data_IF_118954761333
#
_entry.id   IF_118954761333
#
_cell.length_a   1.000
_cell.length_b   1.000
_cell.length_c   1.000
_cell.angle_alpha   90.00
_cell.angle_beta   90.00
_cell.angle_gamma   90.00
#
_symmetry.space_group_name_H-M   'P 1'
#
loop_
_entity.id
_entity.type
_entity.pdbx_description
1 polymer ?
#
# COMPACT_ATOMS: atom_id res chain seq x y z
N UNK A 1 6.06 29.14 -1.23
CA UNK A 1 6.34 27.95 -1.70
C UNK A 1 5.21 26.69 -1.84
N UNK A 2 5.58 25.78 -3.08
CA UNK A 2 4.38 25.03 -3.50
C UNK A 2 4.82 23.57 -2.69
N UNK A 3 4.15 22.53 -2.61
CA UNK A 3 4.65 21.19 -1.86
C UNK A 3 3.35 20.45 -2.41
N UNK A 4 3.65 19.41 -3.30
CA UNK A 4 2.66 18.43 -3.80
C UNK A 4 2.61 16.83 -3.19
N UNK A 5 1.16 16.58 -2.80
CA UNK A 5 1.23 15.46 -2.33
C UNK A 5 0.09 14.84 -2.50
N UNK A 6 0.16 13.39 -2.63
CA UNK A 6 -0.91 12.73 -3.17
C UNK A 6 -0.99 11.33 -2.89
N UNK A 7 -2.25 10.64 -2.50
CA UNK A 7 -2.04 9.41 -1.92
C UNK A 7 -3.12 8.21 -2.90
N UNK A 8 -1.62 7.73 -3.77
CA UNK A 8 -2.63 6.53 -4.64
C UNK A 8 -3.27 5.52 -4.32
N UNK A 9 -4.51 5.03 -4.62
CA UNK A 9 -4.77 4.39 -4.47
C UNK A 9 -5.97 3.99 -6.04
N UNK A 10 -6.36 1.99 -6.07
CA UNK A 10 -7.04 1.85 -7.04
C UNK A 10 -8.10 2.58 -7.33
N UNK A 11 -8.83 2.61 -5.97
CA UNK A 11 -10.21 2.98 -5.79
C UNK A 11 -11.37 1.86 -5.34
N UNK A 12 -12.36 2.61 -4.10
CA UNK A 12 -13.10 1.66 -3.43
C UNK A 12 -14.16 1.38 -3.69
N UNK A 13 -14.56 2.22 -5.23
CA UNK A 13 -16.02 2.18 -5.52
C UNK A 13 -16.43 1.84 -7.00
N UNK A 14 -15.15 1.49 -7.77
CA UNK A 14 -15.48 0.55 -9.01
C UNK A 14 -16.73 0.11 -9.51
N UNK A 15 -16.81 -1.32 -8.42
CA UNK A 15 -18.43 -2.00 -8.89
C UNK A 15 -19.29 -0.78 -8.90
N UNK A 16 -19.41 0.11 -7.90
CA UNK A 16 -20.62 0.96 -7.70
C UNK A 16 -20.81 1.84 -8.87
N UNK A 17 -19.60 2.61 -9.11
CA UNK A 17 -19.53 3.55 -10.31
C UNK A 17 -20.03 2.57 -11.88
N UNK A 18 -19.71 1.48 -12.00
CA UNK A 18 -19.81 0.78 -12.89
C UNK A 18 -21.33 0.10 -13.16
N UNK A 19 -22.15 -0.43 -11.84
CA UNK A 19 -22.98 -0.62 -11.80
C UNK A 19 -24.11 1.02 -12.06
N UNK A 20 -23.49 2.40 -11.49
CA UNK A 20 -24.41 3.97 -11.45
C UNK A 20 -24.32 3.80 -13.43
N UNK A 21 -23.32 3.59 -14.31
CA UNK A 21 -23.19 4.10 -15.33
C UNK A 21 -24.17 3.09 -16.31
N UNK A 22 -24.23 1.98 -16.13
CA UNK A 22 -25.31 1.14 -16.84
C UNK A 22 -26.75 1.41 -16.33
N UNK A 23 -26.81 1.82 -14.94
CA UNK A 23 -28.34 2.17 -14.50
C UNK A 23 -28.42 3.73 -15.01
N UNK A 24 -27.90 4.21 -15.03
CA UNK A 24 -27.88 5.82 -16.00
C UNK A 24 -28.09 5.96 -17.37
N UNK A 25 -27.50 4.59 -18.02
CA UNK A 25 -26.84 4.78 -19.45
C UNK A 25 -25.99 5.67 -20.19
N UNK A 26 -25.07 6.05 -19.59
CA UNK A 26 -23.88 6.88 -19.76
C UNK A 26 -22.55 5.81 -19.70
N UNK A 27 -21.39 6.24 -20.18
CA UNK A 27 -20.02 5.41 -20.50
C UNK A 27 -19.50 5.00 -19.26
N UNK A 28 -19.09 4.12 -18.68
CA UNK A 28 -18.40 3.46 -17.35
C UNK A 28 -17.26 4.36 -17.65
N UNK A 29 -16.90 5.47 -16.11
CA UNK A 29 -15.98 6.15 -16.05
C UNK A 29 -14.38 5.36 -15.62
N UNK A 30 -15.11 4.25 -15.01
CA UNK A 30 -13.74 3.67 -14.55
C UNK A 30 -12.89 2.72 -15.65
N UNK A 31 -11.84 2.09 -15.33
CA UNK A 31 -10.70 1.28 -16.14
C UNK A 31 -11.75 -0.10 -16.28
N UNK A 32 -11.61 -0.03 -17.66
CA UNK A 32 -12.15 -2.04 -17.90
C UNK A 32 -12.06 -2.99 -17.07
N UNK A 33 -10.29 -3.38 -17.01
CA UNK A 33 -10.01 -4.53 -15.82
C UNK A 33 -9.23 -4.04 -14.99
N UNK A 34 -9.04 -4.76 -13.60
CA UNK A 34 -7.96 -4.94 -12.44
C UNK A 34 -6.82 -4.49 -13.03
N UNK A 35 -6.02 -5.58 -14.20
CA UNK A 35 -4.73 -5.37 -14.74
C UNK A 35 -4.72 -4.05 -15.36
N UNK A 36 -5.68 -3.31 -16.34
CA UNK A 36 -5.84 -1.79 -16.91
C UNK A 36 -5.68 -0.87 -15.25
N UNK A 37 -6.48 -1.18 -14.52
CA UNK A 37 -6.13 0.37 -13.07
C UNK A 37 -4.80 -0.43 -12.82
N UNK A 38 -4.21 -1.49 -12.27
CA UNK A 38 -3.17 -1.67 -12.15
C UNK A 38 -1.76 -1.03 -12.66
N UNK A 39 -2.06 -1.24 -13.84
CA UNK A 39 -1.17 -0.21 -15.04
C UNK A 39 -1.34 0.72 -14.92
N UNK A 40 -2.19 1.70 -14.87
CA UNK A 40 -2.46 3.21 -14.59
C UNK A 40 -1.82 3.41 -13.32
N UNK A 41 -2.21 2.84 -12.42
CA UNK A 41 -1.52 2.91 -11.24
C UNK A 41 -0.07 2.80 -10.64
N UNK A 42 0.49 2.22 -11.31
CA UNK A 42 2.05 1.72 -11.74
C UNK A 42 2.67 2.95 -12.72
N UNK A 43 2.02 3.01 -13.88
CA UNK A 43 2.74 4.50 -14.69
C UNK A 43 2.12 5.42 -13.90
N UNK A 44 1.00 6.14 -13.04
CA UNK A 44 0.80 7.11 -12.20
C UNK A 44 2.35 6.86 -11.19
N UNK A 45 2.59 6.06 -10.77
CA UNK A 45 3.79 6.02 -9.44
C UNK A 45 5.08 5.97 -10.23
N UNK A 46 5.34 5.79 -11.45
CA UNK A 46 6.68 5.84 -12.25
C UNK A 46 6.81 7.41 -12.14
N UNK A 47 5.43 8.48 -13.08
CA UNK A 47 5.64 9.49 -13.18
C UNK A 47 6.06 10.56 -12.01
N UNK A 48 5.68 9.94 -10.49
CA UNK A 48 5.58 11.01 -9.99
C UNK A 48 7.12 10.29 -8.93
N UNK A 49 7.63 9.05 -9.02
CA UNK A 49 9.16 8.62 -9.34
C UNK A 49 9.89 10.04 -9.66
N UNK A 50 9.60 9.70 -10.76
CA UNK A 50 10.96 10.17 -12.23
C UNK A 50 10.63 11.91 -11.64
N UNK A 51 9.78 12.51 -11.71
CA UNK A 51 9.33 13.76 -10.39
C UNK A 51 10.11 14.13 -9.64
N UNK A 52 10.06 13.05 -8.54
CA UNK A 52 11.07 13.10 -7.61
C UNK A 52 12.24 13.16 -7.52
N UNK A 53 13.04 12.08 -8.67
CA UNK A 53 14.70 11.78 -9.07
C UNK A 53 14.98 13.12 -10.05
N UNK A 54 14.21 13.71 -10.47
CA UNK A 54 14.56 14.82 -11.13
C UNK A 54 14.82 15.92 -10.55
N UNK A 55 14.19 16.51 -9.67
CA UNK A 55 13.92 17.47 -8.24
C UNK A 55 15.31 17.09 -7.76
N UNK A 56 15.85 15.72 -7.20
CA UNK A 56 16.59 15.41 -6.04
C UNK A 56 18.10 15.83 -6.90
N UNK A 57 18.12 15.23 -8.10
CA UNK A 57 19.23 15.76 -8.92
C UNK A 57 19.47 16.99 -9.32
N UNK A 58 18.55 17.70 -9.34
CA UNK A 58 18.96 19.11 -8.84
C UNK A 58 19.62 20.06 -8.31
N UNK A 59 19.64 18.95 -6.80
CA UNK A 59 19.97 19.21 -5.59
C UNK A 59 19.15 19.79 -4.95
N UNK A 60 17.47 19.95 -5.32
CA UNK A 60 16.28 20.39 -4.69
C UNK A 60 16.03 19.21 -3.70
N UNK A 61 16.37 19.13 -2.77
CA UNK A 61 16.47 18.21 -1.39
C UNK A 61 15.23 18.65 -0.93
N UNK A 62 14.42 20.20 -0.98
CA UNK A 62 13.27 19.72 0.13
C UNK A 62 12.14 18.74 -0.87
N UNK A 63 11.75 18.08 0.57
CA UNK A 63 10.73 17.27 -0.13
C UNK A 63 9.22 17.52 -0.44
N UNK A 64 9.15 18.24 -1.83
CA UNK A 64 8.12 18.97 -2.49
C UNK A 64 7.45 17.74 -3.28
N UNK A 65 7.71 16.85 -2.74
CA UNK A 65 6.62 15.57 -3.99
C UNK A 65 6.62 14.44 -2.54
N UNK A 66 5.79 14.42 -2.01
CA UNK A 66 5.45 13.01 -1.02
C UNK A 66 4.31 12.47 -1.55
N UNK A 67 4.14 11.12 -1.86
CA UNK A 67 3.91 10.12 -2.57
C UNK A 67 3.24 9.26 -1.27
N UNK A 68 2.17 9.14 -1.13
CA UNK A 68 1.86 7.65 -0.30
C UNK A 68 1.04 6.34 -1.63
N UNK A 69 1.55 5.35 -1.40
CA UNK A 69 1.47 4.05 -1.97
C UNK A 69 0.32 3.47 -1.22
N UNK A 70 -0.72 3.59 -1.49
CA UNK A 70 -1.81 2.93 -0.79
C UNK A 70 -2.48 1.72 -1.58
N UNK A 71 -1.66 0.44 -0.52
CA UNK A 71 -2.20 -0.80 -1.54
C UNK A 71 -1.60 -1.88 -0.90
N UNK A 72 -2.48 -2.86 -0.44
CA UNK A 72 -2.54 -3.98 0.32
C UNK A 72 -1.73 -4.90 -0.88
N UNK A 73 -1.94 -4.89 -1.91
CA UNK A 73 -1.28 -5.65 -3.11
C UNK A 73 0.21 -5.73 -3.06
N UNK A 74 1.07 -7.12 -2.75
CA UNK A 74 2.55 -6.98 -2.84
C UNK A 74 2.99 -7.18 -3.99
N UNK A 75 2.79 -7.48 -4.80
CA UNK A 75 3.46 -7.31 -6.21
C UNK A 75 3.53 -5.57 -6.46
N UNK A 76 2.75 -4.70 -6.52
CA UNK A 76 2.00 -3.22 -6.12
C UNK A 76 3.58 -2.77 -5.42
N UNK A 77 3.26 -3.08 -4.34
CA UNK A 77 4.54 -2.67 -3.05
C UNK A 77 6.07 -2.80 -3.73
N UNK A 78 6.14 -4.09 -4.40
CA UNK A 78 7.72 -5.06 -4.82
C UNK A 78 7.60 -4.20 -5.92
N UNK A 79 6.91 -3.26 -6.81
CA UNK A 79 6.97 -2.87 -7.98
C UNK A 79 7.62 -1.20 -7.29
N UNK A 80 7.11 -0.73 -6.23
CA UNK A 80 7.28 0.18 -6.07
C UNK A 80 8.80 0.36 -5.63
N UNK A 81 9.23 -0.58 -4.53
CA UNK A 81 10.57 -0.83 -3.77
C UNK A 81 11.65 -1.05 -5.17
N UNK A 82 11.03 -1.54 -5.97
CA UNK A 82 12.14 -1.72 -7.32
C UNK A 82 12.19 -0.40 -7.81
N UNK A 83 11.45 0.37 -8.38
CA UNK A 83 11.41 1.67 -8.99
C UNK A 83 12.44 2.60 -8.14
N UNK A 84 11.70 2.65 -6.97
CA UNK A 84 12.68 3.44 -5.62
C UNK A 84 14.22 2.95 -5.62
N UNK A 85 14.37 1.51 -5.66
CA UNK A 85 15.89 1.46 -5.90
C UNK A 85 16.49 1.26 -7.49
N UNK A 86 15.37 1.34 -8.30
CA UNK A 86 16.71 1.52 -9.41
C UNK A 86 16.88 3.22 -9.93
N UNK A 87 16.18 3.83 -9.22
CA UNK A 87 16.24 5.43 -8.89
C UNK A 87 16.98 6.13 -8.02
N UNK A 88 17.53 5.27 -7.25
CA UNK A 88 18.12 5.84 -5.99
C UNK A 88 17.62 6.72 -5.12
N UNK A 89 16.18 6.63 -4.94
CA UNK A 89 15.31 7.11 -3.67
C UNK A 89 15.61 6.07 -2.20
N UNK A 90 16.04 6.55 -1.35
CA UNK A 90 16.46 5.84 0.00
C UNK A 90 14.98 6.32 0.26
N UNK A 91 14.76 5.04 1.51
CA UNK A 91 13.72 5.61 2.72
C UNK A 91 13.51 6.56 3.59
N UNK A 92 15.67 6.68 3.66
CA UNK A 92 15.74 8.31 4.38
C UNK A 92 15.33 9.47 3.84
N UNK A 93 15.06 9.61 2.34
CA UNK A 93 14.78 11.04 1.53
C UNK A 93 13.11 11.25 1.86
N UNK A 94 12.52 10.26 2.65
CA UNK A 94 10.87 10.89 3.60
C UNK A 94 9.85 11.21 2.36
N UNK A 95 10.00 10.90 1.05
CA UNK A 95 9.36 11.08 0.36
C UNK A 95 8.25 10.23 -0.65
N UNK A 96 8.84 8.68 -0.18
CA UNK A 96 7.26 7.76 -0.39
C UNK A 96 6.77 7.50 1.26
N UNK A 97 5.76 7.13 1.36
CA UNK A 97 4.72 6.38 2.25
C UNK A 97 3.73 5.84 2.35
N UNK A 98 4.24 4.19 3.05
CA UNK A 98 3.61 2.50 2.00
C UNK A 98 1.82 3.25 3.12
N UNK A 99 0.98 3.38 2.01
CA UNK A 99 -0.47 3.48 3.10
C UNK A 99 -0.83 2.04 3.15
N UNK A 100 -1.70 1.61 4.39
CA UNK A 100 -2.05 0.07 4.28
C UNK A 100 -3.29 0.52 5.48
N UNK A 101 -4.30 0.02 5.59
CA UNK A 101 -5.54 -0.83 6.20
C UNK A 101 -4.68 -1.31 7.68
N UNK A 102 -5.43 -0.56 9.00
CA UNK A 102 -5.22 -1.58 9.96
C UNK A 102 -5.81 -3.07 9.82
N UNK A 103 -5.02 -3.84 10.56
CA UNK A 103 -5.74 -5.27 10.64
C UNK A 103 -5.79 -5.95 9.40
N UNK A 104 -4.81 -5.29 8.00
CA UNK A 104 -4.75 -6.00 6.99
C UNK A 104 -3.02 -6.21 6.81
N UNK A 105 -3.09 -7.63 6.10
CA UNK A 105 -1.41 -7.94 5.41
C UNK A 105 -0.28 -6.67 6.49
N UNK A 106 -0.55 -6.55 7.39
CA UNK A 106 0.68 -6.40 8.17
C UNK A 106 1.96 -7.37 7.98
N UNK A 107 2.38 -8.72 7.60
CA UNK A 107 2.91 -9.36 6.75
C UNK A 107 3.94 -8.24 5.84
N UNK A 108 3.17 -7.49 5.20
CA UNK A 108 3.67 -6.56 4.40
C UNK A 108 3.93 -4.95 5.33
N UNK A 109 4.00 -5.05 5.76
CA UNK A 109 3.95 -3.47 6.90
C UNK A 109 5.19 -3.25 7.45
N UNK A 110 5.28 -5.00 8.40
CA UNK A 110 6.00 -4.87 9.47
C UNK A 110 7.75 -5.16 8.82
N UNK A 111 7.62 -5.69 7.54
CA UNK A 111 9.32 -6.04 6.66
C UNK A 111 9.35 -4.79 6.24
N UNK A 112 8.48 -3.74 5.71
CA UNK A 112 8.87 -2.33 5.18
C UNK A 112 9.32 -1.17 6.25
N UNK A 113 8.47 -1.12 7.56
CA UNK A 113 9.15 -0.45 8.66
C UNK A 113 10.23 -0.64 8.85
N UNK A 114 10.84 -2.04 9.37
CA UNK A 114 11.87 -2.81 9.69
C UNK A 114 12.92 -2.56 8.29
N UNK A 115 12.77 -2.15 7.36
CA UNK A 115 13.67 -1.61 6.32
C UNK A 115 13.36 -0.15 6.55
N UNK A 116 13.21 0.31 7.43
CA UNK A 116 13.17 2.42 7.11
C UNK A 116 12.14 3.29 6.55
N UNK A 117 11.66 2.40 6.11
CA UNK A 117 10.87 2.76 5.29
C UNK A 117 9.43 3.40 5.77
N UNK A 118 8.88 4.14 5.45
CA UNK A 118 7.42 5.05 6.28
C UNK A 118 6.24 4.28 5.55
N UNK A 119 5.98 3.62 6.91
CA UNK A 119 4.56 2.83 7.18
C UNK A 119 3.52 4.03 7.24
N UNK A 120 2.13 4.05 6.94
CA UNK A 120 0.98 4.54 7.33
C UNK A 120 0.11 3.34 7.48
N UNK A 121 -0.62 2.89 8.71
CA UNK A 121 -1.94 2.71 9.11
C UNK A 121 -2.99 3.18 9.25
N UNK A 122 -4.08 3.66 8.24
CA UNK A 122 -5.23 3.97 8.59
C UNK A 122 -6.14 2.89 9.35
N UNK A 123 -6.63 3.62 10.15
CA UNK A 123 -7.33 3.37 11.06
C UNK A 123 -8.84 3.87 11.50
N UNK A 124 -9.56 3.41 11.04
CA UNK A 124 -11.35 3.86 10.94
C UNK A 124 -11.52 3.92 12.86
N UNK A 125 -12.11 4.81 12.72
CA UNK A 125 -12.64 5.56 14.51
C UNK A 125 -13.62 5.85 14.72
N UNK A 126 -14.62 5.67 15.00
CA UNK A 126 -15.92 6.47 15.53
C UNK A 126 -16.99 5.32 15.94
N UNK A 127 -18.07 5.94 16.46
CA UNK A 127 -19.30 4.69 16.92
C UNK A 127 -20.41 4.17 15.44
N UNK A 128 -20.15 2.81 15.83
CA UNK A 128 -20.91 1.77 14.98
C UNK A 128 -21.60 2.06 13.83
N UNK A 129 -22.82 2.96 13.70
CA UNK A 129 -23.78 3.16 13.25
C UNK A 129 -23.22 4.70 12.32
N UNK A 130 -21.74 4.95 12.34
CA UNK A 130 -21.30 6.09 11.56
C UNK A 130 -20.30 4.89 10.51
N UNK A 131 -19.67 3.94 11.23
CA UNK A 131 -18.55 3.28 10.16
C UNK A 131 -19.02 2.15 9.39
N UNK A 132 -20.47 2.06 9.80
CA UNK A 132 -21.23 0.78 8.72
C UNK A 132 -20.60 0.96 7.57
N UNK A 133 -21.11 2.20 6.71
CA UNK A 133 -20.60 2.64 4.71
C UNK A 133 -19.11 1.52 4.37
N UNK A 134 -18.15 2.40 5.84
CA UNK A 134 -16.85 1.65 5.71
C UNK A 134 -16.85 0.43 6.01
N UNK A 135 -17.44 -0.50 6.87
CA UNK A 135 -17.15 -1.76 7.19
C UNK A 135 -17.66 -2.44 5.93
N UNK A 136 -19.34 -2.09 5.66
CA UNK A 136 -19.33 -2.27 4.26
C UNK A 136 -18.73 -2.97 3.14
N UNK A 137 -17.73 -1.42 2.21
CA UNK A 137 -17.29 -1.12 1.38
C UNK A 137 -16.06 -2.26 1.86
N UNK A 138 -15.16 -2.15 3.10
CA UNK A 138 -14.09 -3.08 3.47
C UNK A 138 -14.82 -4.82 3.11
N UNK A 139 -16.02 -5.26 3.84
CA UNK A 139 -16.46 -6.72 3.58
C UNK A 139 -16.58 -7.05 1.82
N UNK A 140 -16.80 -6.00 0.68
CA UNK A 140 -16.96 -6.22 -0.64
C UNK A 140 -15.54 -6.44 -1.35
N UNK A 141 -14.69 -5.09 -0.68
CA UNK A 141 -13.35 -5.59 -1.17
C UNK A 141 -12.25 -6.65 -0.97
N UNK A 142 -12.65 -6.93 0.28
CA UNK A 142 -12.71 -8.23 1.52
C UNK A 142 -12.53 -9.48 0.92
N UNK A 143 -13.56 -9.31 -0.39
CA UNK A 143 -14.45 -10.76 -0.91
C UNK A 143 -12.56 -11.61 -1.20
N UNK A 144 -11.44 -10.67 -1.81
CA UNK A 144 -10.74 -11.86 -2.07
C UNK A 144 -9.54 -11.85 -1.09
N UNK A 145 -9.74 -11.15 0.44
CA UNK A 145 -9.14 -10.99 1.55
C UNK A 145 -8.99 -12.61 2.30
N UNK A 146 -9.81 -13.49 2.38
CA UNK A 146 -9.62 -14.78 2.68
C UNK A 146 -8.51 -15.11 1.94
N UNK A 147 -8.02 -15.06 0.99
CA UNK A 147 -6.55 -15.58 0.67
C UNK A 147 -5.68 -14.75 1.28
N UNK A 148 -5.40 -13.90 1.72
CA UNK A 148 -4.56 -13.10 2.07
C UNK A 148 -4.67 -13.68 3.74
N UNK A 149 -5.37 -13.96 4.47
CA UNK A 149 -5.76 -13.91 5.64
C UNK A 149 -5.16 -15.56 5.50
N UNK A 150 -5.23 -16.16 5.27
CA UNK A 150 -4.75 -17.79 5.28
C UNK A 150 -3.41 -17.79 4.90
N UNK A 151 -2.79 -16.59 3.93
CA UNK A 151 -1.16 -16.74 4.01
C UNK A 151 -0.33 -15.53 5.44
N UNK A 152 -1.50 -14.91 5.95
CA UNK A 152 -0.88 -14.19 7.15
C UNK A 152 -0.69 -15.35 8.37
N UNK A 153 -2.25 -16.12 8.19
CA UNK A 153 -1.85 -17.40 9.64
C UNK A 153 -0.83 -18.47 9.00
N UNK A 154 -0.11 -18.39 8.02
CA UNK A 154 0.52 -19.83 7.60
C UNK A 154 2.08 -18.94 8.13
N UNK A 155 2.10 -17.32 7.76
CA UNK A 155 3.47 -16.75 8.19
C UNK A 155 3.34 -17.06 9.69
N UNK A 156 2.29 -16.37 10.40
CA UNK A 156 2.09 -16.50 11.70
C UNK A 156 2.70 -17.76 12.44
N UNK A 157 2.10 -18.83 11.88
CA UNK A 157 1.96 -20.00 12.34
C UNK A 157 3.94 -20.35 12.37
N UNK A 158 4.48 -19.97 11.06
CA UNK A 158 5.72 -20.44 10.63
C UNK A 158 6.46 -19.53 11.89
N UNK A 159 6.45 -18.47 12.07
CA UNK A 159 7.56 -18.00 13.13
C UNK A 159 6.69 -18.31 14.45
N UNK A 160 6.16 -18.41 14.87
CA UNK A 160 5.37 -19.39 16.13
C UNK A 160 6.19 -20.58 16.25
N UNK A 161 6.18 -21.23 15.31
CA UNK A 161 7.21 -22.47 15.36
C UNK A 161 8.49 -22.32 15.56
N UNK A 162 8.77 -21.50 14.45
CA UNK A 162 10.58 -21.06 14.79
C UNK A 162 10.56 -21.02 16.06
N UNK A 163 10.17 -19.64 16.94
CA UNK A 163 10.30 -19.33 18.55
C UNK A 163 9.78 -20.64 19.23
N UNK A 164 9.07 -21.39 19.33
CA UNK A 164 9.41 -22.42 20.23
C UNK A 164 10.63 -23.60 19.78
N UNK A 165 11.27 -23.49 18.43
CA UNK A 165 12.31 -24.55 18.53
C UNK A 165 13.46 -23.92 18.79
N UNK A 166 13.53 -22.70 19.23
CA UNK A 166 14.67 -21.64 19.08
C UNK A 166 14.50 -21.31 20.66
N UNK A 167 13.70 -21.86 21.57
CA UNK A 167 13.55 -21.44 22.89
C UNK A 167 13.08 -19.75 22.77
N UNK A 168 12.97 -19.17 22.07
CA UNK A 168 12.48 -17.48 21.48
C UNK A 168 11.76 -16.91 21.97
N UNK A 169 10.87 -17.21 23.40
CA UNK A 169 9.71 -16.72 23.27
C UNK A 169 9.44 -15.13 23.58
N UNK A 170 10.53 -14.55 24.19
CA UNK A 170 10.21 -13.26 24.33
C UNK A 170 11.78 -12.69 22.99
N UNK A 171 11.48 -12.67 22.03
CA UNK A 171 12.41 -12.01 20.97
C UNK A 171 12.39 -10.62 20.48
N UNK A 172 13.36 -10.05 20.26
CA UNK A 172 13.21 -8.34 19.44
C UNK A 172 13.92 -8.61 18.18
N UNK A 173 13.53 -8.90 17.33
CA UNK A 173 13.85 -8.66 15.79
C UNK A 173 14.68 -7.50 15.55
N UNK A 174 15.89 -8.43 15.09
CA UNK A 174 17.36 -7.60 14.79
C UNK A 174 17.84 -8.03 13.42
N UNK A 175 18.28 -6.98 12.52
CA UNK A 175 18.30 -7.52 10.98
C UNK A 175 18.39 -6.85 10.15
N UNK A 176 19.22 -6.89 9.02
CA UNK A 176 18.88 -6.25 7.61
C UNK A 176 17.51 -6.90 7.00
N UNK A 177 16.35 -6.43 6.65
CA UNK A 177 15.24 -6.82 6.49
C UNK A 177 15.18 -6.19 5.08
N UNK A 178 14.82 -7.03 4.09
CA UNK A 178 14.63 -7.17 2.69
C UNK A 178 13.12 -6.80 3.11
N UNK A 179 12.26 -5.38 2.80
CA UNK A 179 10.77 -5.82 2.16
C UNK A 179 10.27 -6.57 1.25
N UNK A 180 8.89 -6.80 1.59
CA UNK A 180 8.40 -8.03 0.63
C UNK A 180 8.88 -8.10 -0.73
#
# INVERSE_FOLDING_TARGET
>A
KFYFGAKLVRGAYIDQERARAAALGYTDPTNPSYEATTKMYHDTLTECLTRIKVLKDQGDVANKIGIMVASHNEDTVRFALSQMKEIGISPDDKVICFGQLLGMCDFITFPLGQAGYSAYKYIPYGPVNEVLPYLSRRAMENKGVLKKLVKEKKLLRKELFRRIMHGQFFYKPNGNYTPV
#
